data_IF_733962045945
#
_entry.id   IF_733962045945
#
_cell.length_a   1.000
_cell.length_b   1.000
_cell.length_c   1.000
_cell.angle_alpha   90.00
_cell.angle_beta   90.00
_cell.angle_gamma   90.00
#
_symmetry.space_group_name_H-M   'P 1'
#
loop_
_entity.id
_entity.type
_entity.pdbx_description
1 polymer ?
#
# COMPACT_ATOMS: atom_id res chain seq x y z
N UNK A 1 -32.51 13.54 22.62
CA UNK A 1 -31.26 13.17 22.60
C UNK A 1 -30.16 13.97 21.71
N UNK A 2 -30.02 15.11 22.71
CA UNK A 2 -28.93 16.10 21.74
C UNK A 2 -28.13 16.55 23.06
N UNK A 3 -27.51 16.01 24.32
CA UNK A 3 -26.85 16.63 25.47
C UNK A 3 -26.23 14.95 25.77
N UNK A 4 -25.59 14.05 25.05
CA UNK A 4 -24.82 13.58 25.54
C UNK A 4 -23.02 13.74 25.02
N UNK A 5 -22.20 13.50 26.17
CA UNK A 5 -21.16 13.77 25.22
C UNK A 5 -20.44 15.89 25.75
N UNK A 6 -20.46 15.86 26.69
CA UNK A 6 -19.72 17.69 27.43
C UNK A 6 -18.93 16.59 28.36
N UNK A 7 -17.63 17.60 28.70
CA UNK A 7 -16.40 16.83 29.54
C UNK A 7 -15.32 15.66 29.36
N UNK A 8 -15.27 15.44 30.58
CA UNK A 8 -14.28 14.23 31.29
C UNK A 8 -14.76 12.87 30.49
N UNK A 9 -16.31 12.55 30.33
CA UNK A 9 -17.00 11.34 29.95
C UNK A 9 -16.63 11.31 28.52
N UNK A 10 -15.99 12.01 27.49
CA UNK A 10 -15.98 11.94 26.04
C UNK A 10 -14.11 11.64 26.29
N UNK A 11 -13.56 12.43 26.66
CA UNK A 11 -11.96 12.27 26.70
C UNK A 11 -11.96 10.48 27.21
N UNK A 12 -12.52 10.01 28.87
CA UNK A 12 -12.73 8.91 29.14
C UNK A 12 -13.05 7.64 28.04
N UNK A 13 -13.93 7.87 26.96
CA UNK A 13 -15.09 7.06 25.74
C UNK A 13 -13.19 7.08 24.80
N UNK A 14 -12.69 8.35 24.38
CA UNK A 14 -11.62 8.16 23.75
C UNK A 14 -10.38 7.32 24.36
N UNK A 15 -10.16 7.33 25.49
CA UNK A 15 -9.28 6.74 26.40
C UNK A 15 -9.39 4.89 26.51
N UNK A 16 -11.08 4.53 26.55
CA UNK A 16 -11.51 3.46 26.50
C UNK A 16 -11.34 2.53 25.18
N UNK A 17 -11.65 3.58 23.91
CA UNK A 17 -11.51 3.03 22.57
C UNK A 17 -10.04 2.74 22.29
N UNK A 18 -9.65 3.22 22.77
CA UNK A 18 -7.89 3.35 22.58
C UNK A 18 -7.31 2.39 22.91
N UNK A 19 -7.68 1.72 24.47
CA UNK A 19 -7.07 0.72 24.75
C UNK A 19 -7.92 -0.60 24.76
N UNK A 20 -9.02 -0.34 24.16
CA UNK A 20 -9.57 -1.66 23.43
C UNK A 20 -9.07 -1.99 22.16
N UNK A 21 -8.50 -0.79 21.64
CA UNK A 21 -7.83 -1.15 20.06
C UNK A 21 -6.60 -1.45 20.58
N UNK A 22 -5.76 -1.29 20.97
CA UNK A 22 -4.11 -1.77 21.67
C UNK A 22 -4.24 -3.46 21.86
N UNK A 23 -5.86 -3.92 22.39
CA UNK A 23 -5.83 -5.55 23.05
C UNK A 23 -6.41 -6.00 22.25
N UNK A 24 -7.20 -5.42 21.00
CA UNK A 24 -7.17 -6.09 19.90
C UNK A 24 -6.43 -6.14 19.16
N UNK A 25 -5.37 -5.38 18.73
CA UNK A 25 -4.47 -5.18 17.39
C UNK A 25 -5.00 -4.74 16.31
N UNK A 26 -6.15 -3.95 16.70
CA UNK A 26 -6.72 -3.05 15.68
C UNK A 26 -5.44 -2.38 14.70
N UNK A 27 -4.60 -2.43 13.41
CA UNK A 27 -4.14 -1.53 12.91
C UNK A 27 -4.16 -0.18 12.77
N UNK A 28 -3.77 1.08 13.28
CA UNK A 28 -4.35 2.39 13.09
C UNK A 28 -5.01 2.95 11.65
N UNK A 29 -5.73 3.75 11.21
CA UNK A 29 -6.52 4.20 10.03
C UNK A 29 -4.83 4.26 9.33
N UNK A 30 -4.06 5.34 9.88
CA UNK A 30 -2.73 5.71 9.28
C UNK A 30 -2.05 4.68 8.82
N UNK A 31 -1.53 3.19 9.62
CA UNK A 31 -1.46 2.18 9.30
C UNK A 31 -1.62 1.76 8.13
N UNK A 32 -3.11 1.11 7.94
CA UNK A 32 -3.47 0.75 6.69
C UNK A 32 -3.78 1.45 5.55
N UNK A 33 -3.86 2.75 5.80
CA UNK A 33 -3.39 3.52 4.63
C UNK A 33 -2.35 3.48 3.89
N UNK A 34 -1.47 3.80 4.69
CA UNK A 34 0.29 3.76 4.31
C UNK A 34 -0.13 2.10 4.04
N UNK A 35 0.01 1.22 4.05
CA UNK A 35 -0.39 -0.44 3.29
C UNK A 35 -0.50 -0.51 2.29
N UNK A 36 -1.90 -0.10 2.31
CA UNK A 36 -3.05 0.33 0.69
C UNK A 36 -1.95 1.28 0.05
N UNK A 37 -1.25 2.59 0.39
CA UNK A 37 -0.84 2.94 -0.77
C UNK A 37 0.57 2.28 -1.00
N UNK A 38 1.17 1.63 -0.34
CA UNK A 38 2.52 0.91 -0.99
C UNK A 38 2.17 -0.24 -1.81
N UNK A 39 0.95 -0.88 -1.22
CA UNK A 39 0.30 -2.11 -2.48
C UNK A 39 -0.22 -1.03 -3.74
N UNK A 40 -0.72 -0.40 -3.76
CA UNK A 40 -1.29 0.54 -5.10
C UNK A 40 -0.02 1.25 -5.92
N UNK A 41 1.14 1.34 -5.48
CA UNK A 41 2.29 1.89 -5.86
C UNK A 41 3.27 0.74 -6.66
N UNK A 42 2.90 -0.67 -5.92
CA UNK A 42 3.71 -1.91 -6.42
C UNK A 42 2.58 -2.17 -7.30
N UNK A 43 1.76 -2.74 -7.37
CA UNK A 43 0.84 -2.62 -8.57
C UNK A 43 0.85 -1.60 -9.88
N UNK A 44 1.05 -0.59 -9.83
CA UNK A 44 0.99 0.27 -10.31
C UNK A 44 2.50 0.52 -11.42
N UNK A 45 3.18 -0.32 -10.96
CA UNK A 45 5.25 -0.14 -11.11
C UNK A 45 5.16 -1.05 -11.82
N UNK A 46 4.64 -2.69 -11.45
CA UNK A 46 4.21 -4.15 -12.25
C UNK A 46 3.52 -3.75 -13.72
N UNK A 47 2.21 -3.13 -13.67
CA UNK A 47 1.50 -2.45 -14.68
C UNK A 47 2.73 -1.46 -15.66
N UNK A 48 3.54 -0.37 -15.46
CA UNK A 48 3.87 -0.06 -16.18
C UNK A 48 5.32 -0.47 -16.80
N UNK A 49 5.80 -1.82 -16.16
CA UNK A 49 6.57 -2.59 -16.66
C UNK A 49 6.01 -3.95 -17.76
N UNK A 50 4.84 -4.18 -17.44
CA UNK A 50 4.05 -5.40 -18.61
C UNK A 50 3.62 -3.76 -19.93
N UNK A 51 3.43 -3.07 -19.18
CA UNK A 51 2.91 -2.06 -20.98
C UNK A 51 4.34 -2.10 -21.31
N UNK A 52 5.19 -1.70 -21.09
CA UNK A 52 7.07 -1.53 -21.57
C UNK A 52 7.10 -3.27 -22.24
N UNK A 53 6.78 -4.46 -21.95
CA UNK A 53 6.50 -5.62 -22.65
C UNK A 53 5.98 -5.26 -23.94
N UNK A 54 4.95 -4.74 -24.23
CA UNK A 54 4.75 -4.29 -25.51
C UNK A 54 4.91 -3.43 -26.21
N UNK A 55 6.29 -3.21 -26.27
CA UNK A 55 7.05 -1.95 -26.83
C UNK A 55 8.62 -3.03 -27.27
N UNK A 56 8.51 -3.03 -28.70
CA UNK A 56 8.92 -4.38 -29.03
C UNK A 56 10.38 -3.81 -29.36
N UNK A 57 10.73 -2.79 -28.80
CA UNK A 57 12.20 -1.56 -29.42
C UNK A 57 13.04 -1.95 -27.61
N UNK A 58 12.01 -1.93 -26.63
CA UNK A 58 12.53 -1.74 -25.31
C UNK A 58 12.99 -3.54 -25.04
N UNK A 59 14.50 -3.41 -24.77
CA UNK A 59 15.48 -4.83 -24.19
C UNK A 59 14.82 -4.60 -22.58
N UNK A 60 15.52 -5.80 -22.12
CA UNK A 60 15.05 -5.85 -20.49
C UNK A 60 15.94 -4.96 -20.30
N UNK A 61 17.12 -4.99 -20.61
CA UNK A 61 18.12 -3.64 -19.94
C UNK A 61 17.51 -2.37 -19.73
N UNK A 62 16.98 -1.90 -21.20
CA UNK A 62 15.76 -0.71 -20.85
C UNK A 62 14.63 -0.53 -19.84
N UNK A 63 13.98 -1.65 -19.78
CA UNK A 63 13.19 -1.77 -18.70
C UNK A 63 13.24 -1.52 -17.52
N UNK A 64 15.05 -2.19 -17.26
CA UNK A 64 15.59 -2.24 -16.32
C UNK A 64 15.71 -1.18 -15.18
N UNK A 65 16.43 -0.01 -16.23
CA UNK A 65 17.03 1.13 -15.81
C UNK A 65 15.72 2.50 -15.50
N UNK A 66 14.57 1.60 -16.43
CA UNK A 66 13.12 2.62 -15.94
C UNK A 66 12.55 2.60 -14.83
N UNK A 67 12.15 0.74 -14.81
CA UNK A 67 11.38 0.85 -13.80
C UNK A 67 12.11 0.28 -12.08
N UNK A 68 13.30 0.34 -12.33
CA UNK A 68 14.76 0.22 -11.10
C UNK A 68 14.31 -1.55 -10.89
N UNK A 69 13.64 -2.58 -11.35
CA UNK A 69 13.47 -3.90 -11.49
C UNK A 69 15.31 -4.44 -11.85
N UNK A 70 15.30 -5.52 -11.49
CA UNK A 70 15.92 -6.00 -11.84
C UNK A 70 15.83 -6.81 -13.10
N UNK A 71 16.85 -7.04 -13.51
CA UNK A 71 16.87 -7.83 -15.07
C UNK A 71 16.06 -9.17 -15.10
N UNK A 72 16.87 -9.64 -14.23
CA UNK A 72 16.32 -11.26 -13.45
C UNK A 72 14.49 -11.28 -13.23
N UNK A 73 14.22 -10.23 -12.36
CA UNK A 73 12.71 -10.28 -12.00
C UNK A 73 12.40 -9.74 -13.22
N UNK A 74 12.55 -9.04 -14.20
CA UNK A 74 11.58 -8.79 -15.38
C UNK A 74 12.04 -9.69 -16.47
N UNK A 75 12.93 -10.90 -16.49
CA UNK A 75 12.73 -11.69 -17.03
C UNK A 75 11.78 -13.00 -16.92
N UNK A 76 11.84 -13.13 -15.82
CA UNK A 76 10.53 -14.08 -14.90
C UNK A 76 9.72 -13.66 -15.14
N UNK A 77 9.05 -12.28 -14.83
CA UNK A 77 7.58 -11.94 -15.51
C UNK A 77 7.30 -11.90 -16.55
N UNK A 78 8.33 -11.91 -17.77
CA UNK A 78 8.00 -11.77 -18.84
C UNK A 78 7.76 -13.60 -19.09
N UNK A 79 8.60 -14.31 -18.82
CA UNK A 79 8.31 -15.86 -18.61
C UNK A 79 6.72 -16.24 -18.25
N UNK A 80 6.63 -15.51 -17.59
CA UNK A 80 5.37 -15.85 -16.36
C UNK A 80 4.02 -15.24 -17.75
N UNK A 81 3.96 -14.50 -18.59
CA UNK A 81 2.87 -13.73 -19.54
C UNK A 81 2.68 -15.14 -20.66
#
# INVERSE_FOLDING_TARGET
MKYWFKGEAKEQFKMDFKKCSEVYGYKSIAEVEEEELEAKIKDTKLEMVDAMFAIPKLTDADISSISVFPVDDIQKRRAQR
#
